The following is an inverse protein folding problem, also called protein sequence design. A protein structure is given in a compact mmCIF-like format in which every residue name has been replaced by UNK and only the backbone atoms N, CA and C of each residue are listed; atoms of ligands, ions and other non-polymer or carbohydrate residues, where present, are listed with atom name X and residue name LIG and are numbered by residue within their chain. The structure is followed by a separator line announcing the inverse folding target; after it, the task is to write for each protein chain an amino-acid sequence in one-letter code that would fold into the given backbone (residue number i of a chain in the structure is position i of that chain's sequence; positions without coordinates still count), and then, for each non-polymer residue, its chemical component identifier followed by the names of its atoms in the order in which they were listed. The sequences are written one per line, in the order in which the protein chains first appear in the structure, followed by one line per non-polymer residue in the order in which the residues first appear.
data_IF_412814386207
#
_entry.id   IF_412814386207
#
_cell.length_a   1.000
_cell.length_b   1.000
_cell.length_c   1.000
_cell.angle_alpha   90.00
_cell.angle_beta   90.00
_cell.angle_gamma   90.00
#
_symmetry.space_group_name_H-M   'P 1'
#
loop_
_entity.id
_entity.type
_entity.pdbx_description
1 polymer ?
#
# COMPACT_ATOMS: atom_id res chain seq x y z
N UNK A 1 4.80 15.70 2.03
CA UNK A 1 6.08 15.66 0.98
C UNK A 1 6.98 16.47 0.76
N UNK A 2 6.68 18.07 0.87
CA UNK A 2 7.08 18.74 0.31
C UNK A 2 8.28 19.22 1.11
N UNK A 3 7.76 19.50 2.96
CA UNK A 3 8.96 19.75 3.92
C UNK A 3 9.78 18.56 3.97
N UNK A 4 9.47 17.19 3.73
CA UNK A 4 10.75 16.14 3.47
C UNK A 4 11.80 16.41 2.31
N UNK A 5 11.21 16.90 1.47
CA UNK A 5 11.64 17.48 0.24
C UNK A 5 12.58 18.45 0.42
N UNK A 6 12.44 19.67 1.38
CA UNK A 6 13.27 20.27 2.04
C UNK A 6 14.21 20.57 2.80
N UNK A 7 13.99 19.15 3.64
CA UNK A 7 14.67 19.23 4.76
C UNK A 7 16.06 18.22 4.26
N UNK A 8 15.93 17.26 3.78
CA UNK A 8 16.42 15.79 3.51
C UNK A 8 17.09 16.74 2.16
N UNK A 9 18.46 16.11 1.77
CA UNK A 9 19.02 15.99 0.99
C UNK A 9 19.72 15.11 -0.12
N UNK A 10 20.59 15.03 -1.14
CA UNK A 10 21.12 13.86 -2.14
C UNK A 10 20.43 12.58 -2.09
N UNK A 11 20.97 11.88 -1.17
CA UNK A 11 21.03 10.19 -1.16
C UNK A 11 19.79 10.20 -0.40
N UNK A 12 19.24 10.52 1.20
CA UNK A 12 18.41 10.44 1.95
C UNK A 12 17.19 10.90 1.30
N UNK A 13 17.25 12.45 0.74
CA UNK A 13 16.04 12.87 0.15
C UNK A 13 15.34 11.80 -0.77
N UNK A 14 16.57 11.06 -2.14
CA UNK A 14 15.93 10.40 -2.91
C UNK A 14 15.19 9.02 -1.81
N UNK A 15 15.88 8.42 -1.12
CA UNK A 15 15.23 6.92 -0.17
C UNK A 15 13.84 7.58 0.08
N UNK A 16 13.65 8.77 0.83
CA UNK A 16 12.59 9.56 1.24
C UNK A 16 11.34 9.47 0.25
N UNK A 17 11.55 9.87 -1.16
CA UNK A 17 10.61 10.14 -2.22
C UNK A 17 10.39 8.31 -2.86
N UNK A 18 11.05 7.84 -2.33
CA UNK A 18 10.92 6.61 -2.81
C UNK A 18 9.55 5.70 -1.91
N UNK A 19 10.36 5.57 -0.77
CA UNK A 19 9.29 5.45 0.09
C UNK A 19 8.20 5.54 0.72
N UNK A 20 7.83 6.84 0.43
CA UNK A 20 6.95 8.09 0.50
C UNK A 20 5.95 7.74 -0.75
N UNK A 21 6.29 7.89 -1.94
CA UNK A 21 6.17 7.92 -2.78
C UNK A 21 5.11 6.58 -3.12
N UNK A 22 6.02 5.15 -2.75
CA UNK A 22 5.33 4.36 -3.04
C UNK A 22 3.99 4.07 -2.03
N UNK A 23 4.61 4.26 -1.30
CA UNK A 23 3.19 3.96 0.11
C UNK A 23 2.25 5.01 -0.78
N UNK A 24 2.29 6.40 -1.13
CA UNK A 24 0.95 6.97 -1.33
C UNK A 24 0.29 6.40 -2.96
N UNK A 25 1.22 5.99 -3.50
CA UNK A 25 0.93 5.53 -5.29
C UNK A 25 -0.27 4.47 -4.41
N UNK A 26 0.19 3.42 -3.46
CA UNK A 26 -0.05 2.22 -3.67
C UNK A 26 -1.72 2.51 -2.62
N UNK A 27 -1.46 3.00 -1.83
CA UNK A 27 -2.55 3.78 -0.81
C UNK A 27 -3.80 4.52 -1.71
N UNK A 28 -3.42 5.17 -2.72
CA UNK A 28 -4.19 5.73 -4.03
C UNK A 28 -5.19 4.27 -4.59
N UNK A 29 -4.05 3.04 -5.06
CA UNK A 29 -4.82 2.29 -5.76
C UNK A 29 -5.83 1.09 -4.76
N UNK A 30 -5.18 1.30 -3.78
CA UNK A 30 -6.23 0.72 -2.80
C UNK A 30 -7.19 1.36 -2.11
N UNK A 31 -7.30 2.85 -2.35
CA UNK A 31 -8.82 3.12 -2.27
C UNK A 31 -9.96 3.75 -3.50
N UNK A 32 -9.33 3.60 -4.48
CA UNK A 32 -10.02 3.54 -5.93
C UNK A 32 -10.74 1.96 -6.01
N UNK A 33 -9.81 1.01 -5.58
CA UNK A 33 -10.20 -0.13 -5.94
C UNK A 33 -11.67 -0.05 -4.35
N UNK A 34 -11.46 0.31 -3.37
CA UNK A 34 -12.24 0.18 -2.29
C UNK A 34 -13.54 1.04 -2.86
N UNK A 35 -13.36 2.06 -3.16
CA UNK A 35 -14.49 2.72 -3.72
C UNK A 35 -15.58 2.43 -5.16
N UNK A 36 -14.73 1.68 -5.89
CA UNK A 36 -15.60 0.83 -6.97
C UNK A 36 -16.40 -0.30 -6.25
N UNK A 37 -15.57 -1.36 -5.48
CA UNK A 37 -16.14 -2.29 -5.04
C UNK A 37 -17.00 -2.01 -3.92
N UNK A 38 -16.89 -1.57 -3.06
CA UNK A 38 -17.81 -1.55 -2.06
C UNK A 38 -18.69 -0.11 -2.11
N UNK A 39 -18.43 0.81 -2.35
CA UNK A 39 -19.01 2.00 -2.11
C UNK A 39 -19.97 2.21 -3.18
N UNK A 40 -19.34 1.86 -4.90
CA UNK A 40 -20.02 2.27 -5.92
C UNK A 40 -20.07 3.85 -6.16
N UNK A 41 -18.72 4.14 -5.80
CA UNK A 41 -18.44 5.88 -5.80
C UNK A 41 -18.56 6.17 -7.51
N UNK A 42 -18.43 7.11 -7.99
CA UNK A 42 -18.49 8.25 -8.76
C UNK A 42 -16.84 8.61 -9.06
N UNK A 43 -16.29 8.85 -10.46
CA UNK A 43 -15.13 9.39 -10.59
C UNK A 43 -14.58 10.42 -10.00
N UNK A 44 -15.92 11.47 -9.67
CA UNK A 44 -15.56 13.18 -8.80
C UNK A 44 -15.47 12.52 -7.43
N UNK A 45 -16.01 11.83 -6.79
CA UNK A 45 -15.79 11.55 -5.55
C UNK A 45 -14.33 10.48 -5.01
N UNK A 46 -14.13 10.00 -6.17
CA UNK A 46 -12.99 8.89 -5.80
C UNK A 46 -11.48 10.11 -6.34
N UNK A 47 -11.97 10.94 -6.88
CA UNK A 47 -10.67 12.00 -6.99
C UNK A 47 -11.10 13.19 -5.79
N UNK A 48 -11.91 12.95 -5.36
CA UNK A 48 -11.67 14.22 -3.46
C UNK A 48 -11.30 13.11 -2.48
N UNK A 49 -11.44 12.23 -2.92
CA UNK A 49 -10.79 11.44 -1.73
C UNK A 49 -9.27 10.85 -1.48
N UNK A 50 -8.90 10.49 -2.81
CA UNK A 50 -7.42 10.37 -3.27
C UNK A 50 -6.48 11.42 -3.01
N UNK A 51 -5.24 10.68 -2.65
CA UNK A 51 -4.18 12.13 -2.35
C UNK A 51 -3.42 12.64 -3.55
N UNK A 52 -3.63 13.54 -3.83
CA UNK A 52 -2.65 14.52 -5.02
C UNK A 52 -1.04 14.40 -5.73
N UNK A 53 -0.91 13.06 -5.19
CA UNK A 53 0.65 12.89 -5.14
C UNK A 53 1.01 11.40 -6.03
N UNK A 54 1.71 11.82 -6.95
CA UNK A 54 2.01 10.72 -8.19
C UNK A 54 3.39 10.31 -7.74
N UNK A 55 3.90 8.83 -7.92
CA UNK A 55 5.04 8.98 -7.85
C UNK A 55 6.17 7.71 -9.46
N UNK A 56 5.17 6.93 -9.18
CA UNK A 56 5.34 5.62 -10.25
C UNK A 56 3.90 5.74 -10.77
N UNK A 57 3.14 6.30 -10.47
CA UNK A 57 1.79 5.87 -11.13
C UNK A 57 1.34 7.46 -11.82
N UNK A 58 1.90 7.51 -13.02
CA UNK A 58 1.45 8.77 -13.99
C UNK A 58 -0.01 9.42 -13.65
N UNK A 59 -0.02 10.60 -13.84
CA UNK A 59 -1.24 11.35 -13.89
C UNK A 59 -2.35 10.48 -14.91
N UNK A 60 -1.86 10.23 -16.15
CA UNK A 60 -2.56 9.74 -17.11
C UNK A 60 -3.17 8.44 -16.70
N UNK A 61 -1.96 6.97 -16.23
CA UNK A 61 -2.90 6.11 -15.73
C UNK A 61 -3.68 6.10 -14.81
N UNK A 62 -3.53 7.21 -13.52
CA UNK A 62 -4.04 7.28 -12.06
C UNK A 62 -5.70 7.53 -13.09
N UNK A 63 -5.84 8.78 -13.78
CA UNK A 63 -6.76 9.28 -14.26
C UNK A 63 -7.71 7.80 -15.30
N UNK A 64 -6.95 6.60 -15.51
CA UNK A 64 -7.67 5.85 -16.38
C UNK A 64 -8.01 4.67 -15.60
N UNK A 65 -7.39 4.54 -13.75
CA UNK A 65 -7.56 3.99 -13.10
C UNK A 65 -8.47 4.18 -12.19
N UNK A 66 -9.00 5.44 -12.57
CA UNK A 66 -10.60 5.98 -11.29
C UNK A 66 -11.30 6.10 -12.51
N UNK A 67 -11.25 6.23 -13.71
CA UNK A 67 -12.56 6.63 -14.70
C UNK A 67 -12.75 4.89 -15.61
N UNK A 68 -12.20 4.07 -15.36
CA UNK A 68 -12.40 2.24 -15.41
C UNK A 68 -13.99 1.99 -15.03
N UNK A 69 -15.02 1.47 -15.94
CA UNK A 69 -16.53 1.66 -15.34
C UNK A 69 -16.52 0.56 -14.97
N UNK A 70 -15.57 -0.69 -14.81
CA UNK A 70 -16.08 -2.07 -13.95
C UNK A 70 -14.26 -2.50 -13.13
N UNK A 71 -14.95 -2.96 -12.25
CA UNK A 71 -13.56 -3.76 -11.20
C UNK A 71 -12.84 -4.37 -11.74
N UNK A 72 -13.03 -5.29 -12.91
CA UNK A 72 -12.45 -6.19 -13.73
C UNK A 72 -11.13 -5.34 -14.92
N UNK A 73 -11.67 -4.49 -15.23
CA UNK A 73 -11.48 -2.99 -16.15
C UNK A 73 -9.72 -2.40 -15.37
N UNK A 74 -10.49 -1.97 -14.23
CA UNK A 74 -9.48 -1.61 -12.65
C UNK A 74 -7.99 -2.73 -12.83
N UNK A 75 -8.90 -3.93 -12.66
CA UNK A 75 -7.88 -4.75 -11.81
C UNK A 75 -6.70 -4.68 -12.78
N UNK A 76 -7.30 -5.15 -14.34
CA UNK A 76 -6.89 -5.62 -15.63
C UNK A 76 -5.74 -3.91 -15.64
N UNK A 77 -6.47 -2.48 -15.41
CA UNK A 77 -5.05 -1.55 -15.44
C UNK A 77 -4.02 -1.56 -14.53
N UNK A 78 -4.20 -2.14 -13.26
CA UNK A 78 -3.70 -2.21 -11.81
C UNK A 78 -2.44 -3.52 -12.99
N UNK A 79 -2.73 -3.93 -13.45
CA UNK A 79 -2.07 -4.78 -13.97
C UNK A 79 -1.17 -4.36 -15.14
N UNK A 80 -0.81 -3.16 -15.34
CA UNK A 80 0.11 -2.37 -16.65
C UNK A 80 0.92 -1.58 -15.38
N UNK A 81 0.31 -1.43 -14.40
CA UNK A 81 1.42 -0.85 -13.47
C UNK A 81 2.94 -0.72 -13.13
N UNK A 82 3.56 -0.28 -12.76
CA UNK A 82 4.66 -0.22 -12.13
C UNK A 82 4.63 -1.42 -11.05
N UNK A 83 3.75 -1.27 -9.80
CA UNK A 83 3.59 -2.15 -9.32
C UNK A 83 3.68 -3.57 -9.46
N UNK A 84 2.48 -4.04 -10.56
CA UNK A 84 2.31 -5.30 -10.73
C UNK A 84 3.65 -5.81 -11.24
N UNK A 85 4.53 -5.17 -12.13
CA UNK A 85 5.76 -5.82 -12.85
C UNK A 85 6.87 -5.88 -11.65
N UNK A 86 6.43 -4.56 -10.85
CA UNK A 86 8.16 -5.49 -9.79
C UNK A 86 7.60 -5.92 -8.51
N UNK A 87 6.61 -5.84 -7.94
CA UNK A 87 6.34 -6.09 -6.84
C UNK A 87 5.11 -7.55 -7.10
N UNK A 88 4.56 -8.08 -7.90
CA UNK A 88 3.92 -9.12 -8.58
C UNK A 88 2.16 -8.73 -7.64
N UNK A 89 2.06 -7.01 -7.78
CA UNK A 89 0.81 -6.76 -7.41
C UNK A 89 -0.27 -7.35 -8.11
N UNK A 90 -1.39 -7.56 -7.62
CA UNK A 90 -2.88 -8.22 -7.91
C UNK A 90 -2.77 -9.89 -8.11
N UNK A 91 -2.13 -10.64 -7.50
CA UNK A 91 -2.11 -12.12 -7.00
C UNK A 91 -3.75 -12.19 -6.57
N UNK A 92 -4.50 -13.54 -7.58
CA UNK A 92 -5.54 -13.69 -7.26
C UNK A 92 -5.89 -14.36 -6.00
N UNK A 93 -4.67 -15.18 -5.15
CA UNK A 93 -5.38 -15.88 -3.82
C UNK A 93 -4.98 -14.50 -2.76
N UNK A 94 -4.87 -13.26 -3.17
CA UNK A 94 -4.29 -12.15 -2.02
C UNK A 94 -5.50 -11.14 -2.13
N UNK A 95 -5.64 -10.69 -0.52
CA UNK A 95 -6.20 -9.24 -0.79
C UNK A 95 -5.41 -7.94 -1.03
N UNK A 96 -6.50 -7.17 -1.59
CA UNK A 96 -5.40 -5.86 -2.21
C UNK A 96 -4.56 -5.28 -0.72
N UNK A 97 -5.15 -5.02 0.36
CA UNK A 97 -4.77 -4.95 1.53
C UNK A 97 -3.84 -5.63 1.85
N UNK A 98 -3.30 -7.36 1.70
CA UNK A 98 -2.16 -7.85 1.35
C UNK A 98 -0.91 -7.85 0.91
N UNK A 99 -1.63 -7.40 -0.17
CA UNK A 99 -0.76 -7.31 -1.57
C UNK A 99 -0.05 -5.70 -1.22
N UNK A 100 -0.40 -4.77 -0.75
CA UNK A 100 -0.33 -3.10 -0.16
C UNK A 100 0.65 -3.61 0.88
N UNK A 101 0.73 -4.64 2.14
CA UNK A 101 1.41 -4.77 2.60
C UNK A 101 2.35 -5.33 2.67
N UNK A 102 2.46 -6.86 1.73
CA UNK A 102 4.03 -7.51 1.12
C UNK A 102 4.70 -6.09 0.36
N UNK A 103 3.92 -5.50 -0.67
CA UNK A 103 4.79 -4.47 -1.67
C UNK A 103 5.72 -3.52 -0.38
N UNK A 104 4.59 -2.75 0.60
CA UNK A 104 5.75 -1.92 1.65
C UNK A 104 6.43 -2.75 2.41
N UNK A 105 6.26 -4.05 3.15
CA UNK A 105 7.04 -4.89 3.79
C UNK A 105 8.76 -4.85 3.10
N UNK A 106 8.33 -5.72 1.52
CA UNK A 106 9.59 -5.98 0.77
C UNK A 106 10.06 -4.49 0.33
N UNK A 107 9.86 -3.33 -0.10
CA UNK A 107 10.58 -2.04 0.13
C UNK A 107 10.98 -1.57 1.43
N UNK A 108 10.52 -1.94 1.78
CA UNK A 108 11.55 -1.20 3.14
C UNK A 108 12.86 -1.92 4.03
N UNK A 109 12.08 -3.58 3.91
CA UNK A 109 13.67 -4.27 4.44
C UNK A 109 14.81 -4.26 3.40
N UNK A 110 14.11 -4.13 1.83
CA UNK A 110 15.57 -3.87 1.12
C UNK A 110 15.96 -2.70 1.24
N UNK A 111 15.46 -1.92 1.52
CA UNK A 111 16.27 -0.19 1.38
C UNK A 111 16.95 -0.44 2.86
N UNK A 112 16.73 -0.49 3.81
CA UNK A 112 17.74 -0.73 5.28
C UNK A 112 18.63 -1.57 5.47
N UNK A 113 18.11 -3.36 4.06
CA UNK A 113 19.48 -3.75 3.70
C UNK A 113 20.28 -2.80 2.94
N UNK A 114 20.07 -2.39 2.01
CA UNK A 114 21.13 -1.55 1.35
C UNK A 114 21.53 -0.55 1.76
N UNK A 115 20.63 0.21 2.26
CA UNK A 115 21.15 1.74 2.91
C UNK A 115 21.02 1.50 4.74
N UNK A 116 21.86 1.03 5.11
CA UNK A 116 21.76 0.54 6.86
C UNK A 116 21.83 1.87 7.62
N UNK A 117 22.67 2.90 7.41
CA UNK A 117 23.37 4.28 7.73
C UNK A 117 22.15 5.16 7.38
N UNK A 118 20.90 4.71 6.90
CA UNK A 118 19.96 6.48 6.54
C UNK A 118 19.10 6.32 6.57
N UNK A 119 18.40 6.90 6.53
CA UNK A 119 16.86 7.48 6.58
C UNK A 119 15.41 6.01 6.93
N UNK A 120 16.36 4.90 5.95
CA UNK A 120 15.73 4.26 5.59
C UNK A 120 15.57 3.20 7.19
N UNK A 121 16.70 2.54 7.58
CA UNK A 121 16.41 2.48 9.28
C UNK A 121 15.05 2.62 9.81
N UNK A 122 15.00 4.33 9.43
CA UNK A 122 13.28 5.44 10.49
C UNK A 122 12.54 4.66 10.29
N UNK A 123 12.63 4.74 8.38
CA UNK A 123 11.16 4.25 7.77
C UNK A 123 10.38 2.78 7.63
N UNK A 124 11.87 2.15 8.10
CA UNK A 124 11.51 0.46 8.44
C UNK A 124 11.15 0.26 9.79
N UNK A 125 11.18 0.92 10.70
CA UNK A 125 11.05 0.76 12.35
C UNK A 125 10.04 1.05 12.08
N UNK A 126 9.45 2.30 11.79
CA UNK A 126 8.16 2.65 11.81
C UNK A 126 6.82 2.50 11.18
N UNK A 127 7.25 1.38 9.98
CA UNK A 127 6.35 1.04 9.18
C UNK A 127 6.30 -0.71 10.08
N UNK A 128 7.12 -1.43 10.59
CA UNK A 128 6.96 -1.99 11.39
C UNK A 128 6.34 -2.25 12.71
N UNK A 129 6.25 -1.06 13.18
CA UNK A 129 5.08 -0.48 14.47
C UNK A 129 3.76 -0.42 13.49
N UNK A 130 3.99 0.16 12.94
CA UNK A 130 2.89 0.31 12.16
C UNK A 130 1.90 -1.45 11.93
N UNK A 131 2.54 -1.84 11.36
CA UNK A 131 2.65 -3.95 11.30
C UNK A 131 2.01 -4.38 12.81
N UNK A 132 3.01 -4.11 13.70
CA UNK A 132 3.02 -4.41 14.78
C UNK A 132 1.26 -4.09 15.59
N UNK A 133 1.03 -2.55 15.91
CA UNK A 133 -0.37 -2.30 15.91
C UNK A 133 -1.32 -2.77 15.32
N UNK A 134 -1.34 -2.58 13.81
CA UNK A 134 -2.41 -3.53 13.25
C UNK A 134 -2.56 -4.89 13.58
N UNK A 135 -1.83 -5.55 13.75
CA UNK A 135 -1.69 -7.04 14.46
C UNK A 135 -2.38 -7.16 15.56
N UNK A 136 -1.70 -6.36 16.39
CA UNK A 136 -2.50 -6.13 17.95
C UNK A 136 -4.30 -5.79 17.80
N UNK A 137 -4.61 -4.95 17.17
CA UNK A 137 -5.45 -4.31 17.29
C UNK A 137 -6.78 -5.39 16.12
N UNK A 138 -5.95 -5.92 15.13
CA UNK A 138 -7.02 -7.08 14.65
C UNK A 138 -7.20 -8.47 15.51
N UNK A 139 -5.88 -9.09 16.18
CA UNK A 139 -6.03 -9.74 17.13
C UNK A 139 -7.09 -9.85 18.58
N UNK A 140 -6.73 -8.59 19.04
CA UNK A 140 -8.08 -8.07 20.12
C UNK A 140 -9.74 -7.63 19.81
N UNK A 141 -9.87 -6.92 18.30
CA UNK A 141 -11.08 -7.28 17.49
C UNK A 141 -11.22 -8.92 17.54
N UNK A 142 -10.88 -9.78 16.57
CA UNK A 142 -10.95 -11.17 16.86
C UNK A 142 -11.56 -11.53 18.23
N UNK A 143 -10.57 -11.54 19.57
CA UNK A 143 -11.29 -11.87 20.61
C UNK A 143 -12.54 -11.14 21.61
N UNK A 144 -12.73 -9.90 20.62
CA UNK A 144 -14.23 -9.27 21.10
C UNK A 144 -14.88 -9.90 20.05
N UNK A 145 -15.14 -10.64 19.05
CA UNK A 145 -16.09 -10.92 18.64
C UNK A 145 -16.13 -12.46 18.73
N UNK A 146 -15.40 -13.17 19.45
CA UNK A 146 -15.03 -14.71 19.75
C UNK A 146 -15.00 -15.52 18.94
N UNK A 147 -13.98 -14.93 17.83
CA UNK A 147 -13.38 -16.02 17.12
C UNK A 147 -12.49 -17.03 17.23
N UNK A 148 -12.25 -18.04 16.90
CA UNK A 148 -11.53 -18.85 17.07
C UNK A 148 -9.63 -18.48 17.30
N UNK A 149 -8.88 -19.58 17.40
CA UNK A 149 -7.73 -19.06 17.11
C UNK A 149 -7.23 -19.43 15.60
N UNK A 150 -7.77 -20.40 14.98
CA UNK A 150 -7.89 -20.33 13.51
C UNK A 150 -8.11 -19.12 12.75
N UNK A 151 -9.30 -18.74 13.18
CA UNK A 151 -9.63 -17.83 12.13
C UNK A 151 -8.70 -16.29 12.49
N UNK A 152 -8.70 -16.34 13.67
CA UNK A 152 -7.61 -14.99 14.13
C UNK A 152 -6.49 -15.23 13.21
N UNK A 153 -5.92 -15.98 13.41
CA UNK A 153 -4.61 -16.82 12.67
C UNK A 153 -4.34 -16.20 11.20
N UNK A 154 -5.87 -16.51 10.76
CA UNK A 154 -5.70 -16.02 9.11
C UNK A 154 -6.21 -14.56 8.99
N UNK A 155 -7.25 -13.96 9.67
CA UNK A 155 -6.70 -12.56 9.90
C UNK A 155 -5.53 -11.78 9.71
N UNK A 156 -4.90 -12.31 10.71
CA UNK A 156 -3.14 -11.74 11.05
C UNK A 156 -2.31 -12.04 9.72
N UNK A 157 -2.40 -12.46 8.80
CA UNK A 157 -1.92 -13.37 7.65
C UNK A 157 -1.14 -14.13 8.35
N UNK A 158 -2.03 -15.53 9.10
CA UNK A 158 -0.95 -16.46 9.60
C UNK A 158 -0.67 -17.37 8.11
N UNK A 159 0.92 -17.46 8.93
CA UNK A 159 1.92 -18.23 8.64
C UNK A 159 1.33 -19.74 7.99
N UNK A 160 0.82 -20.01 7.02
CA UNK A 160 0.75 -21.61 6.34
C UNK A 160 2.35 -21.73 6.89
N UNK A 161 2.09 -22.52 8.15
CA UNK A 161 3.35 -23.54 8.28
C UNK A 161 3.25 -25.06 7.69
#
# INVERSE_FOLDING_TARGET
MEKGKRVLKGHEQKIFLKDYGTKIDLLNLQWIYRAKKYYHMLPPDIYSMTIPIHYRVRVEEFKSLVETPTLEQFETEVGKTYYAGKYDYMQADKTLEQMYRDCLRKLYLTDKRNDPYSIAIVNTYLFLKEEEIYKLTTALECIRYGLTKGETLGYLGGVNQ
#
